data_IF_984258091782
#
_entry.id   IF_984258091782
#
_cell.length_a   1.000
_cell.length_b   1.000
_cell.length_c   1.000
_cell.angle_alpha   90.00
_cell.angle_beta   90.00
_cell.angle_gamma   90.00
#
_symmetry.space_group_name_H-M   'P 1'
#
loop_
_entity.id
_entity.type
_entity.pdbx_description
1 polymer ?
#
# COMPACT_ATOMS: atom_id res chain seq x y z
N UNK A 1 -10.25 -1.49 -26.76
CA UNK A 1 -10.79 -0.08 -25.66
C UNK A 1 -9.34 0.22 -25.01
N UNK A 2 -9.32 1.21 -24.66
CA UNK A 2 -8.61 1.86 -23.91
C UNK A 2 -8.32 1.44 -22.34
N UNK A 3 -7.38 0.99 -21.67
CA UNK A 3 -8.02 0.24 -20.46
C UNK A 3 -7.19 1.37 -19.51
N UNK A 4 -7.97 1.95 -18.16
CA UNK A 4 -6.73 3.04 -17.77
C UNK A 4 -6.57 2.16 -16.81
N UNK A 5 -5.41 2.16 -16.10
CA UNK A 5 -4.59 1.21 -15.25
C UNK A 5 -3.94 2.47 -13.87
N UNK A 6 -4.59 1.99 -12.42
CA UNK A 6 -4.07 2.78 -11.23
C UNK A 6 -2.84 1.60 -11.13
N UNK A 7 -1.81 1.85 -11.04
CA UNK A 7 -0.99 0.40 -10.35
C UNK A 7 -0.66 0.56 -8.74
N UNK A 8 -0.54 0.23 -7.39
CA UNK A 8 -0.34 0.31 -5.89
C UNK A 8 0.26 -0.90 -6.15
N UNK A 9 1.74 -0.48 -5.37
CA UNK A 9 2.72 -1.57 -5.21
C UNK A 9 2.78 -1.56 -2.93
N UNK A 10 3.63 -1.99 -2.79
CA UNK A 10 4.22 -2.39 -1.61
C UNK A 10 5.67 -1.92 -1.08
N UNK A 11 5.47 -1.72 -0.10
CA UNK A 11 6.91 -1.42 0.61
C UNK A 11 7.82 -1.57 0.51
N UNK A 12 7.69 -3.81 0.05
CA UNK A 12 8.87 -4.76 0.49
C UNK A 12 10.12 -4.51 1.67
N UNK A 13 11.45 -4.15 1.28
CA UNK A 13 12.34 -4.43 1.57
C UNK A 13 12.54 -2.74 1.91
N UNK A 14 11.97 -2.00 1.35
CA UNK A 14 12.62 -0.48 1.31
C UNK A 14 11.98 0.12 2.38
N UNK A 15 10.50 0.26 2.68
CA UNK A 15 10.01 0.19 4.28
C UNK A 15 9.96 -0.19 5.36
N UNK A 16 9.59 -1.38 5.06
CA UNK A 16 8.95 -2.20 6.12
C UNK A 16 10.03 -2.58 7.17
N UNK A 17 11.30 -2.71 7.44
CA UNK A 17 12.09 -2.98 8.35
C UNK A 17 12.55 -1.56 9.20
N UNK A 18 12.47 -0.42 8.79
CA UNK A 18 12.71 0.66 9.06
C UNK A 18 11.13 0.93 9.74
N UNK A 19 9.96 0.81 9.61
CA UNK A 19 9.11 1.28 9.83
C UNK A 19 8.44 0.61 11.09
N UNK A 20 8.93 -1.21 10.91
CA UNK A 20 8.92 -1.86 11.92
C UNK A 20 10.10 -1.36 13.48
N UNK A 21 11.39 -1.08 13.07
CA UNK A 21 12.29 -0.52 13.72
C UNK A 21 12.37 0.45 14.47
N UNK A 22 11.41 1.63 14.07
CA UNK A 22 10.77 2.75 14.60
C UNK A 22 9.71 3.18 14.91
N UNK A 23 8.82 1.96 14.76
CA UNK A 23 7.16 1.61 15.07
C UNK A 23 6.63 2.50 14.55
N UNK A 24 6.77 2.80 13.59
CA UNK A 24 5.86 3.93 12.55
C UNK A 24 4.36 4.08 12.79
N UNK A 25 3.81 2.16 12.42
CA UNK A 25 2.42 2.57 12.50
C UNK A 25 1.89 2.53 13.57
N UNK A 26 2.16 2.63 15.01
CA UNK A 26 1.79 3.29 16.01
C UNK A 26 1.31 4.62 16.50
N UNK A 27 2.15 4.94 15.36
CA UNK A 27 1.60 6.81 15.56
C UNK A 27 3.08 7.39 16.53
N UNK A 28 2.65 8.68 16.74
CA UNK A 28 3.89 9.12 17.69
C UNK A 28 3.93 8.55 18.74
N UNK A 29 5.24 8.05 19.83
CA UNK A 29 5.22 7.38 20.79
C UNK A 29 6.00 8.31 21.59
N UNK A 30 5.41 9.23 22.94
CA UNK A 30 6.36 9.95 23.82
C UNK A 30 7.90 9.38 24.39
N UNK A 31 8.47 10.21 24.38
CA UNK A 31 9.56 9.63 25.35
C UNK A 31 10.41 7.60 25.23
N UNK A 32 9.51 7.43 23.87
CA UNK A 32 10.13 6.34 23.45
C UNK A 32 11.93 6.40 22.53
N UNK A 33 12.53 5.30 23.01
CA UNK A 33 14.17 5.02 22.65
C UNK A 33 13.47 3.89 21.83
N UNK A 34 14.61 4.12 20.61
CA UNK A 34 14.71 2.92 19.47
C UNK A 34 15.82 2.73 19.19
N UNK A 35 16.15 1.47 18.69
CA UNK A 35 17.16 0.78 18.30
C UNK A 35 17.77 1.19 16.97
N UNK A 36 18.39 2.59 16.96
CA UNK A 36 19.08 3.10 15.64
C UNK A 36 19.07 4.55 16.00
N UNK A 37 19.94 5.29 15.15
CA UNK A 37 19.97 6.29 14.98
C UNK A 37 19.28 7.57 15.28
N UNK A 38 17.90 7.06 14.48
CA UNK A 38 17.56 8.52 14.14
C UNK A 38 16.00 8.41 15.07
N UNK A 39 15.37 9.54 15.66
CA UNK A 39 14.36 10.64 16.32
C UNK A 39 13.35 9.45 15.31
N UNK A 40 11.88 9.30 15.89
CA UNK A 40 10.77 8.55 14.87
C UNK A 40 10.48 9.50 14.02
N UNK A 41 10.32 11.49 14.24
CA UNK A 41 10.31 11.92 12.81
C UNK A 41 11.22 12.07 11.49
N UNK A 42 12.46 11.43 12.44
CA UNK A 42 13.55 11.36 11.22
C UNK A 42 13.52 10.03 10.18
N UNK A 43 12.58 9.63 11.03
CA UNK A 43 12.47 7.86 10.54
C UNK A 43 11.51 8.06 9.87
N UNK A 44 10.63 9.01 9.60
CA UNK A 44 9.11 9.20 9.02
C UNK A 44 9.50 9.63 7.65
N UNK A 45 10.66 10.69 7.37
CA UNK A 45 11.28 11.04 6.92
C UNK A 45 11.97 10.60 5.59
N UNK A 46 12.96 9.67 5.69
CA UNK A 46 13.20 8.17 5.75
C UNK A 46 12.91 7.61 5.08
N UNK A 47 11.90 7.06 5.90
CA UNK A 47 10.79 5.83 5.07
C UNK A 47 9.89 6.26 3.82
N UNK A 48 9.76 7.91 3.88
CA UNK A 48 8.86 8.35 2.56
C UNK A 48 9.79 8.40 1.50
N UNK A 49 11.55 8.94 2.08
CA UNK A 49 12.63 8.85 0.90
C UNK A 49 12.47 7.68 0.42
N UNK A 50 12.64 6.57 0.91
CA UNK A 50 12.81 5.20 0.78
C UNK A 50 11.60 5.00 -0.31
N UNK A 51 10.43 4.89 0.01
CA UNK A 51 9.31 4.88 -0.50
C UNK A 51 9.26 5.69 -1.95
N UNK A 52 9.87 6.92 -2.13
CA UNK A 52 10.30 7.64 -3.80
C UNK A 52 11.20 6.88 -4.30
N UNK A 53 12.20 6.52 -3.44
CA UNK A 53 12.74 5.90 -4.65
C UNK A 53 12.90 4.69 -4.94
N UNK A 54 11.70 3.62 -4.09
CA UNK A 54 11.47 2.30 -4.82
C UNK A 54 10.56 2.63 -5.77
N UNK A 55 9.65 3.67 -5.78
CA UNK A 55 8.48 4.21 -6.67
C UNK A 55 9.00 4.77 -7.93
N UNK A 56 10.23 5.34 -7.80
CA UNK A 56 11.43 5.15 -9.12
C UNK A 56 11.58 4.48 -10.11
N UNK A 57 11.75 3.46 -9.08
CA UNK A 57 12.16 1.96 -9.91
C UNK A 57 11.20 1.24 -10.80
N UNK A 58 9.91 0.92 -10.31
CA UNK A 58 8.56 1.23 -10.82
C UNK A 58 8.45 2.28 -12.07
N UNK A 59 8.48 3.66 -11.66
CA UNK A 59 8.39 4.33 -13.08
C UNK A 59 9.19 4.28 -13.91
N UNK A 60 10.80 3.71 -13.97
CA UNK A 60 11.71 3.39 -14.81
C UNK A 60 11.35 2.13 -15.12
N UNK A 61 10.58 1.52 -14.59
CA UNK A 61 10.61 -0.16 -15.34
C UNK A 61 9.33 0.07 -16.14
N UNK A 62 8.49 1.18 -16.19
CA UNK A 62 7.18 1.53 -16.84
C UNK A 62 7.86 1.82 -17.98
N UNK A 63 8.79 3.26 -18.01
CA UNK A 63 8.85 3.49 -18.87
C UNK A 63 10.27 2.84 -19.85
N UNK A 64 10.83 2.10 -19.29
CA UNK A 64 11.11 1.46 -20.42
C UNK A 64 10.69 -0.30 -21.39
N UNK A 65 9.36 -0.05 -21.48
CA UNK A 65 8.23 -0.39 -22.13
C UNK A 65 7.28 0.39 -22.74
N UNK A 66 8.08 1.90 -22.62
CA UNK A 66 7.28 2.56 -23.43
C UNK A 66 5.79 2.66 -23.03
N UNK A 67 5.72 2.40 -21.58
CA UNK A 67 4.71 2.87 -20.79
C UNK A 67 4.43 4.81 -20.24
N UNK A 68 3.43 5.10 -20.38
CA UNK A 68 3.68 5.78 -19.61
C UNK A 68 3.22 6.46 -18.18
N UNK A 69 3.31 7.02 -17.19
CA UNK A 69 3.04 6.74 -15.84
C UNK A 69 3.44 7.91 -15.40
N UNK A 70 2.50 8.42 -14.19
CA UNK A 70 2.82 9.45 -13.33
C UNK A 70 2.35 9.18 -11.59
N UNK A 71 3.13 9.40 -11.01
CA UNK A 71 2.89 8.87 -9.23
C UNK A 71 2.39 10.01 -8.37
N UNK A 72 1.38 9.03 -7.50
CA UNK A 72 0.69 10.01 -6.73
C UNK A 72 1.65 9.16 -5.09
N UNK A 73 2.35 10.24 -4.56
CA UNK A 73 2.86 9.54 -3.07
C UNK A 73 1.78 9.93 -2.29
N UNK A 74 1.23 9.12 -1.39
CA UNK A 74 0.17 9.18 -0.62
C UNK A 74 0.49 9.79 0.71
N UNK A 75 1.61 10.94 1.21
CA UNK A 75 1.85 11.40 1.75
C UNK A 75 1.57 12.78 1.35
N UNK A 76 1.61 13.41 0.32
CA UNK A 76 1.18 14.49 -0.30
C UNK A 76 0.14 14.43 -0.63
N UNK A 77 -1.28 13.44 -0.60
CA UNK A 77 -2.51 13.77 -0.76
C UNK A 77 -3.30 12.93 0.17
N UNK A 78 -3.20 12.14 0.91
CA UNK A 78 -3.85 11.65 1.87
C UNK A 78 -3.52 11.93 3.61
N UNK A 79 -4.51 11.31 4.44
CA UNK A 79 -3.75 11.66 5.39
C UNK A 79 -5.24 10.93 6.53
N UNK A 80 -4.42 10.10 7.58
CA UNK A 80 -4.88 9.02 8.48
C UNK A 80 -4.42 8.19 7.90
N UNK A 81 -5.05 6.66 8.78
CA UNK A 81 -4.80 5.34 8.11
C UNK A 81 -6.16 4.59 7.81
N UNK A 82 -6.16 3.15 7.19
CA UNK A 82 -7.02 2.42 7.57
C UNK A 82 -8.01 2.53 6.49
N UNK A 83 -9.04 1.63 6.36
CA UNK A 83 -9.87 1.85 5.48
C UNK A 83 -10.62 3.32 5.19
N UNK A 84 -10.55 3.92 6.08
CA UNK A 84 -11.51 4.91 6.01
C UNK A 84 -10.27 6.50 6.13
N UNK A 85 -9.05 6.43 5.56
CA UNK A 85 -7.98 7.59 5.49
C UNK A 85 -8.99 8.45 4.66
N UNK A 86 -8.47 9.97 4.77
CA UNK A 86 -8.84 10.69 4.20
C UNK A 86 -8.17 11.23 2.95
N UNK A 87 -8.25 11.96 1.45
CA UNK A 87 -7.50 12.19 0.38
C UNK A 87 -8.66 12.39 -0.62
N UNK A 88 -8.41 13.21 -1.53
CA UNK A 88 -8.69 13.42 -2.36
C UNK A 88 -8.37 12.61 -4.01
N UNK A 89 -9.04 11.65 -3.99
CA UNK A 89 -9.47 10.24 -5.07
C UNK A 89 -10.09 10.90 -6.65
N UNK A 90 -10.43 12.57 -6.69
CA UNK A 90 -10.64 13.31 -7.94
C UNK A 90 -8.81 12.84 -8.80
N UNK A 91 -7.62 12.87 -8.27
CA UNK A 91 -6.30 13.08 -8.59
C UNK A 91 -6.02 11.44 -9.40
N UNK A 92 -6.71 10.33 -9.13
CA UNK A 92 -6.90 9.50 -9.92
C UNK A 92 -8.20 9.20 -11.04
N UNK A 93 -8.88 9.87 -10.47
CA UNK A 93 -10.46 9.56 -11.64
C UNK A 93 -10.17 10.75 -12.76
N UNK A 94 -9.19 12.26 -12.39
CA UNK A 94 -9.38 12.81 -13.74
C UNK A 94 -7.74 12.77 -14.35
N UNK A 95 -7.04 11.67 -13.67
CA UNK A 95 -5.66 11.37 -14.56
C UNK A 95 -5.97 11.58 -15.65
N UNK A 96 -4.60 11.67 -16.56
CA UNK A 96 -4.89 12.01 -18.00
C UNK A 96 -5.16 10.04 -18.55
N UNK A 97 -5.97 10.06 -19.95
CA UNK A 97 -6.24 8.87 -20.22
C UNK A 97 -4.91 8.31 -20.89
N UNK A 98 -4.59 6.98 -20.58
CA UNK A 98 -3.20 6.64 -21.12
C UNK A 98 -2.06 5.93 -20.49
N UNK A 99 -2.43 6.96 -19.50
CA UNK A 99 -1.20 7.23 -18.38
C UNK A 99 -1.81 6.19 -17.34
N UNK A 100 -0.64 5.58 -16.89
CA UNK A 100 -0.71 4.62 -15.49
C UNK A 100 -0.81 5.68 -14.65
N UNK A 101 -1.59 5.37 -13.82
CA UNK A 101 -1.15 6.44 -12.24
C UNK A 101 -0.64 5.22 -10.91
N UNK A 102 0.42 5.50 -10.45
CA UNK A 102 1.13 4.70 -9.57
C UNK A 102 0.90 5.31 -7.97
N UNK A 103 1.07 4.40 -6.81
CA UNK A 103 0.52 4.59 -5.86
C UNK A 103 1.01 3.67 -5.01
N UNK A 104 0.99 3.89 -3.50
CA UNK A 104 2.24 3.20 -2.99
C UNK A 104 1.55 3.23 -1.78
N UNK A 105 2.19 1.93 -0.69
CA UNK A 105 2.38 2.17 0.44
C UNK A 105 3.20 3.34 1.19
N UNK A 106 2.45 3.78 2.40
CA UNK A 106 3.70 5.21 2.54
C UNK A 106 3.10 5.54 4.38
N UNK A 107 4.00 6.48 4.95
CA UNK A 107 4.23 6.93 6.12
C UNK A 107 3.30 8.39 5.34
N UNK A 108 1.80 8.27 6.58
CA UNK A 108 1.29 9.75 6.05
C UNK A 108 0.91 10.30 7.22
N UNK A 109 0.59 11.77 7.03
CA UNK A 109 0.19 12.65 8.26
C UNK A 109 -1.23 12.00 9.06
N UNK A 110 -1.24 11.87 10.37
CA UNK A 110 -2.26 11.07 11.25
C UNK A 110 -2.69 12.61 12.11
N UNK A 111 -4.07 12.53 12.25
CA UNK A 111 -4.59 13.42 13.76
C UNK A 111 -4.13 13.32 14.31
N UNK A 112 -4.06 14.72 15.81
CA UNK A 112 -3.54 14.34 17.00
C UNK A 112 -4.24 13.04 17.83
N UNK A 113 -3.92 12.41 18.30
CA UNK A 113 -2.45 12.51 19.02
C UNK A 113 -1.63 11.42 18.37
N UNK A 114 -1.85 10.99 17.58
CA UNK A 114 -1.03 9.71 16.61
C UNK A 114 0.05 10.05 15.57
N UNK A 115 -0.59 11.61 15.01
CA UNK A 115 0.64 12.37 14.08
C UNK A 115 1.00 11.95 12.96
N UNK A 116 1.43 10.76 13.11
CA UNK A 116 1.63 9.80 11.61
C UNK A 116 1.22 8.78 11.73
N UNK A 117 1.23 7.60 10.67
CA UNK A 117 0.81 5.88 10.90
C UNK A 117 1.29 5.68 9.12
N UNK A 118 0.84 4.54 8.88
CA UNK A 118 1.15 3.70 7.82
C UNK A 118 -0.35 3.78 7.08
N UNK A 119 -0.28 4.44 5.95
CA UNK A 119 -0.96 3.81 4.94
C UNK A 119 -1.34 2.59 4.59
N UNK A 120 -1.67 1.33 4.43
CA UNK A 120 -0.96 0.44 3.27
C UNK A 120 -1.97 0.18 1.98
N UNK A 121 -1.11 -0.28 0.87
CA UNK A 121 -1.63 -0.78 -0.32
C UNK A 121 -2.95 -1.08 -0.45
N UNK A 122 -2.93 -1.80 0.85
CA UNK A 122 -4.63 -2.47 1.00
C UNK A 122 -5.69 -1.64 0.88
N UNK A 123 -5.58 -0.79 2.01
CA UNK A 123 -6.75 -0.19 2.02
C UNK A 123 -6.53 1.15 0.97
N UNK A 124 -5.67 1.45 0.50
CA UNK A 124 -5.38 2.32 -0.97
C UNK A 124 -6.82 1.42 -2.26
N UNK A 125 -5.91 0.62 -2.16
CA UNK A 125 -7.26 -0.58 -3.01
C UNK A 125 -8.28 -0.65 -2.94
N UNK A 126 -8.29 -1.33 -1.59
CA UNK A 126 -9.75 -1.39 -1.61
C UNK A 126 -11.00 -0.06 -1.54
N UNK A 127 -9.86 1.16 -0.94
CA UNK A 127 -10.85 2.31 -1.19
C UNK A 127 -11.29 2.92 -2.71
N UNK A 128 -9.87 2.49 -3.22
CA UNK A 128 -9.87 2.93 -4.88
C UNK A 128 -10.82 2.22 -5.99
N UNK A 129 -11.08 0.91 -5.62
CA UNK A 129 -12.02 -0.02 -6.37
C UNK A 129 -12.87 0.10 -5.76
N UNK A 130 -13.79 0.38 -4.60
CA UNK A 130 -15.21 0.87 -4.88
C UNK A 130 -15.43 2.29 -4.56
N UNK A 131 -14.62 2.96 -4.49
CA UNK A 131 -15.25 4.48 -4.64
C UNK A 131 -14.96 5.20 -5.60
N UNK A 132 -13.81 4.88 -6.90
CA UNK A 132 -14.39 5.36 -7.86
C UNK A 132 -14.93 4.53 -9.22
N UNK A 133 -15.20 5.58 -9.55
CA UNK A 133 -16.61 5.03 -10.81
C UNK A 133 -15.82 4.77 -11.62
N UNK A 134 -16.56 3.41 -12.56
CA UNK A 134 -15.76 2.67 -13.43
C UNK A 134 -14.69 2.23 -13.32
N UNK A 135 -14.41 1.63 -11.87
CA UNK A 135 -13.55 0.31 -11.67
C UNK A 135 -14.28 -0.38 -11.97
N UNK A 136 -13.90 -1.27 -12.92
CA UNK A 136 -14.59 -2.94 -13.15
C UNK A 136 -13.89 -4.27 -12.89
N UNK A 137 -12.22 -4.28 -12.49
CA UNK A 137 -11.57 -5.14 -12.05
C UNK A 137 -10.55 -4.78 -11.42
N UNK A 138 -9.95 -5.26 -10.12
CA UNK A 138 -9.32 -5.16 -9.51
C UNK A 138 -8.41 -6.76 -9.62
N UNK A 139 -7.13 -6.76 -9.94
CA UNK A 139 -5.71 -7.94 -9.73
C UNK A 139 -5.05 -7.55 -9.13
N UNK A 140 -4.27 -8.48 -8.43
CA UNK A 140 -3.68 -8.69 -7.42
C UNK A 140 -2.34 -9.46 -7.71
N UNK A 141 -1.07 -8.31 -8.29
CA UNK A 141 0.07 -9.22 -8.68
C UNK A 141 0.56 -9.86 -6.92
N UNK A 142 0.25 -11.50 -6.96
CA UNK A 142 1.10 -11.98 -5.81
C UNK A 142 2.37 -13.06 -6.14
N UNK A 143 3.47 -12.60 -5.37
CA UNK A 143 4.32 -13.58 -5.48
C UNK A 143 4.35 -14.73 -4.54
N UNK A 144 5.09 -15.69 -5.07
CA UNK A 144 5.47 -16.94 -4.06
C UNK A 144 4.15 -18.06 -3.94
N UNK A 145 3.15 -17.57 -4.17
CA UNK A 145 1.39 -18.15 -3.95
C UNK A 145 0.90 -18.02 -5.32
N UNK A 146 0.05 -18.97 -5.56
CA UNK A 146 -1.16 -19.32 -6.98
C UNK A 146 -2.11 -18.28 -6.50
N UNK A 147 -2.40 -17.90 -5.24
CA UNK A 147 -3.22 -17.24 -5.00
C UNK A 147 -3.88 -16.88 -4.13
N UNK A 148 -5.34 -16.40 -3.69
CA UNK A 148 -5.79 -16.49 -1.94
C UNK A 148 -5.94 -18.25 -1.80
N UNK A 149 -5.37 -18.37 -0.59
CA UNK A 149 -4.91 -19.96 0.16
C UNK A 149 -6.57 -19.59 1.33
N UNK A 150 -6.73 -21.12 1.30
CA UNK A 150 -7.88 -21.07 2.63
C UNK A 150 -7.03 -20.95 3.81
N UNK A 151 -5.97 -20.99 3.97
CA UNK A 151 -4.84 -20.56 5.57
C UNK A 151 -3.73 -20.14 4.89
N UNK A 152 -3.01 -19.15 5.40
CA UNK A 152 -1.22 -18.96 5.71
C UNK A 152 -0.66 -20.24 5.45
N UNK A 153 0.41 -19.99 4.19
CA UNK A 153 1.05 -20.78 3.92
C UNK A 153 1.68 -21.70 5.14
N UNK A 154 2.10 -22.49 4.83
CA UNK A 154 2.88 -23.07 6.31
C UNK A 154 2.31 -23.34 7.00
N UNK A 155 1.42 -23.33 7.17
CA UNK A 155 0.23 -23.50 8.58
C UNK A 155 -0.25 -25.08 8.70
N UNK A 156 -1.19 -25.69 7.38
CA UNK A 156 -0.94 -26.25 7.29
C UNK A 156 -0.93 -27.07 6.34
N UNK A 157 -0.82 -28.50 5.85
CA UNK A 157 -1.08 -29.23 4.89
C UNK A 157 -2.20 -29.37 3.49
N UNK A 158 -3.64 -28.79 4.23
CA UNK A 158 -4.81 -29.14 3.99
C UNK A 158 -4.94 -28.07 3.49
N UNK A 159 -3.78 -26.34 3.26
CA UNK A 159 -4.36 -25.20 2.65
C UNK A 159 -4.18 -25.20 1.25
N UNK A 160 -5.47 -25.26 0.71
CA UNK A 160 -5.92 -25.39 -0.65
C UNK A 160 -6.19 -23.78 -1.36
N UNK A 161 -6.27 -23.85 -2.74
CA UNK A 161 -6.30 -22.15 -3.73
C UNK A 161 -7.81 -22.66 -3.72
N UNK A 162 -7.96 -21.10 -3.09
CA UNK A 162 -9.34 -20.54 -3.43
C UNK A 162 -9.39 -19.85 -4.91
N UNK A 163 -10.32 -20.81 -5.48
CA UNK A 163 -10.43 -20.32 -7.52
C UNK A 163 -11.55 -19.15 -7.36
N UNK A 164 -12.61 -19.12 -6.56
CA UNK A 164 -13.55 -18.19 -6.49
C UNK A 164 -14.05 -18.01 -5.03
N UNK A 165 -13.99 -16.45 -4.85
CA UNK A 165 -14.33 -15.42 -3.05
C UNK A 165 -16.16 -15.40 -3.52
N UNK A 166 -16.89 -15.51 -3.02
CA UNK A 166 -17.76 -15.20 -2.66
C UNK A 166 -18.67 -14.28 -1.44
N UNK A 167 -19.15 -13.58 -1.93
CA UNK A 167 -19.53 -12.34 -0.16
C UNK A 167 -20.43 -13.62 0.59
N UNK A 168 -20.70 -14.29 0.71
CA UNK A 168 -20.82 -15.89 2.07
C UNK A 168 -19.75 -16.24 2.57
N UNK A 169 -18.16 -15.60 2.24
CA UNK A 169 -16.98 -16.51 2.71
C UNK A 169 -16.09 -15.77 3.79
N UNK A 170 -16.50 -16.21 4.75
CA UNK A 170 -15.85 -15.58 6.20
C UNK A 170 -14.76 -16.36 6.56
N UNK A 171 -13.94 -15.17 6.51
CA UNK A 171 -12.42 -15.36 6.95
C UNK A 171 -12.35 -15.56 8.52
N UNK A 172 -11.81 -16.58 9.42
CA UNK A 172 -12.17 -16.29 9.88
C UNK A 172 -10.07 -15.50 10.66
N UNK A 173 -9.94 -14.35 11.12
CA UNK A 173 -8.99 -13.53 11.91
C UNK A 173 -8.73 -12.99 10.19
N UNK A 174 -7.47 -11.81 11.02
CA UNK A 174 -6.38 -11.23 10.02
C UNK A 174 -5.33 -11.94 9.73
N UNK A 175 -5.08 -12.46 8.98
CA UNK A 175 -3.89 -12.82 8.52
C UNK A 175 -3.17 -12.39 7.55
N UNK A 176 -2.41 -11.04 8.24
CA UNK A 176 -1.57 -10.54 7.52
C UNK A 176 -0.41 -11.07 7.77
N UNK A 177 -0.42 -11.69 6.43
CA UNK A 177 1.38 -12.70 6.14
C UNK A 177 2.33 -11.32 6.05
N UNK A 178 3.08 -10.85 6.93
CA UNK A 178 3.76 -9.80 7.27
C UNK A 178 5.04 -10.78 6.16
N UNK A 179 5.61 -10.92 5.08
CA UNK A 179 7.12 -10.67 4.68
C UNK A 179 7.94 -10.09 4.75
#
# INVERSE_FOLDING_TARGET
>A
EDIDVILVHGAGSFGHLKAKQYRLAEGHVEGATFDGPLTQDEAVTDVRNDMLALNEHVLNALTRLDISAVSLAPHQWARNTGPSFEGDLSLFRDAPKGIVVVTHGDVVDCDEPKRFGILSGDDLVVRLATELPGVNRLVFAMGGVEGVLSQPPGVSSEAYLIERLTENMFFEGEHAVEM
#
